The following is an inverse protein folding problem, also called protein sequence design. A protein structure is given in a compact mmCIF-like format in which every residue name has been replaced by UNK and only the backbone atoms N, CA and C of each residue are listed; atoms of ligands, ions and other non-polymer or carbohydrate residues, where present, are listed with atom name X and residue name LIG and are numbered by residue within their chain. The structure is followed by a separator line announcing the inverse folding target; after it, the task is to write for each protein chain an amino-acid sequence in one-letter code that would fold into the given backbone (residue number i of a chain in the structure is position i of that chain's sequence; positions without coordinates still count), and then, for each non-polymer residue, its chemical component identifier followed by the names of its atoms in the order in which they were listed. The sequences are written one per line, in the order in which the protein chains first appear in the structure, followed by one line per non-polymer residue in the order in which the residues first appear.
data_IF_770806204222
#
_entry.id   IF_770806204222
#
_cell.length_a   1.000
_cell.length_b   1.000
_cell.length_c   1.000
_cell.angle_alpha   90.00
_cell.angle_beta   90.00
_cell.angle_gamma   90.00
#
_symmetry.space_group_name_H-M   'P 1'
#
loop_
_entity.id
_entity.type
_entity.pdbx_description
1 polymer ?
#
# COMPACT_ATOMS: atom_id res chain seq x y z
N UNK A 1 2.73 -8.33 -10.13
CA UNK A 1 1.91 -6.91 -10.77
C UNK A 1 2.91 -6.84 -12.20
N UNK A 2 1.90 -6.10 -13.00
CA UNK A 2 3.05 -5.63 -14.34
C UNK A 2 3.39 -4.58 -14.15
N UNK A 3 4.49 -4.20 -14.61
CA UNK A 3 4.75 -2.50 -15.05
C UNK A 3 4.03 -2.10 -15.93
N UNK A 4 3.60 -1.19 -16.25
CA UNK A 4 2.89 -0.51 -17.58
C UNK A 4 3.58 0.46 -18.35
N UNK A 5 4.82 0.29 -18.33
CA UNK A 5 5.58 0.90 -18.91
C UNK A 5 6.50 0.16 -19.64
N UNK A 6 6.96 -0.63 -18.90
CA UNK A 6 7.88 -1.98 -19.10
C UNK A 6 7.13 -3.36 -19.73
N UNK A 7 5.86 -3.79 -19.07
CA UNK A 7 5.38 -4.57 -19.67
C UNK A 7 6.29 -6.03 -18.85
N UNK A 8 7.13 -5.70 -18.19
CA UNK A 8 7.43 -6.83 -17.14
C UNK A 8 6.74 -7.25 -15.73
N UNK A 9 6.68 -8.25 -15.35
CA UNK A 9 6.26 -8.59 -14.36
C UNK A 9 7.29 -8.09 -13.13
N UNK A 10 6.17 -7.41 -12.19
CA UNK A 10 7.20 -7.29 -11.32
C UNK A 10 6.88 -8.16 -10.04
N UNK A 11 8.13 -8.59 -9.58
CA UNK A 11 8.25 -9.32 -8.35
C UNK A 11 7.35 -8.92 -7.43
N UNK A 12 6.54 -9.19 -6.69
CA UNK A 12 5.68 -8.71 -5.36
C UNK A 12 6.59 -8.76 -4.29
N UNK A 13 7.58 -8.34 -3.58
CA UNK A 13 7.95 -8.92 -2.14
C UNK A 13 7.35 -8.30 -0.89
N UNK A 14 6.34 -6.70 -1.40
CA UNK A 14 5.46 -6.60 -0.51
C UNK A 14 6.14 -5.93 0.76
N UNK A 15 7.53 -5.82 0.78
CA UNK A 15 7.72 -5.21 1.87
C UNK A 15 8.15 -3.85 1.41
N UNK A 16 8.24 -3.09 0.43
CA UNK A 16 8.29 -1.82 0.53
C UNK A 16 7.00 -0.71 0.81
N UNK A 17 7.24 0.12 1.88
CA UNK A 17 6.46 0.83 2.73
C UNK A 17 7.12 2.34 2.01
N UNK A 18 5.80 3.59 2.07
CA UNK A 18 5.80 4.78 1.96
C UNK A 18 4.93 5.39 2.95
N UNK A 19 5.09 6.91 3.46
CA UNK A 19 4.43 6.99 4.35
C UNK A 19 3.00 8.24 3.43
N UNK A 20 1.73 7.83 3.46
CA UNK A 20 1.02 8.31 3.11
C UNK A 20 1.38 10.32 3.41
N UNK A 21 0.84 10.73 2.38
CA UNK A 21 1.15 12.59 2.34
C UNK A 21 -0.07 12.90 2.81
N UNK A 22 -1.24 12.10 3.20
CA UNK A 22 -2.57 12.87 3.94
C UNK A 22 -2.14 13.41 4.94
N UNK A 23 -2.79 14.42 5.24
CA UNK A 23 -2.53 14.81 6.94
C UNK A 23 -3.62 14.41 7.60
N UNK A 24 -4.88 13.57 6.70
CA UNK A 24 -5.74 12.92 8.10
C UNK A 24 -5.97 11.49 8.07
N UNK A 25 -4.72 10.92 6.96
CA UNK A 25 -4.48 9.68 6.94
C UNK A 25 -2.99 9.16 7.14
N UNK A 26 -2.60 8.73 8.81
CA UNK A 26 -1.31 8.63 9.16
C UNK A 26 -1.26 6.98 9.33
N UNK A 27 -0.64 6.75 8.34
CA UNK A 27 -0.11 5.20 7.50
C UNK A 27 0.75 5.23 6.58
N UNK A 28 1.21 4.29 6.68
CA UNK A 28 2.02 3.64 5.28
C UNK A 28 1.29 3.17 4.14
N UNK A 29 1.34 3.56 2.93
CA UNK A 29 1.16 2.69 2.14
C UNK A 29 2.19 1.62 1.35
N UNK A 30 1.78 0.34 0.72
CA UNK A 30 2.58 -0.61 0.24
C UNK A 30 2.57 -0.26 -1.55
N UNK A 31 3.72 -0.22 -1.63
CA UNK A 31 3.92 -0.20 -3.35
C UNK A 31 5.38 -1.34 -3.46
N UNK A 32 4.90 -1.99 -4.99
CA UNK A 32 6.23 -2.39 -5.62
C UNK A 32 6.97 -1.75 -6.26
N UNK A 33 8.10 -1.34 -6.80
CA UNK A 33 9.10 -0.50 -7.35
C UNK A 33 9.41 -2.03 -8.72
N UNK A 34 9.38 -1.09 -9.98
CA UNK A 34 9.35 -2.28 -11.18
C UNK A 34 11.07 -1.77 -11.25
N UNK A 35 11.98 -3.04 -11.50
CA UNK A 35 13.41 -2.84 -11.41
C UNK A 35 14.13 -2.15 -12.29
N UNK A 36 13.20 -2.19 -13.54
CA UNK A 36 13.93 -2.15 -14.61
C UNK A 36 13.72 -0.42 -15.29
N UNK A 37 12.38 0.25 -14.52
CA UNK A 37 12.41 1.88 -14.73
C UNK A 37 12.05 2.69 -13.65
N UNK A 38 12.14 1.88 -12.08
CA UNK A 38 11.81 2.85 -11.09
C UNK A 38 9.88 2.82 -10.66
N UNK A 39 9.21 2.27 -11.73
CA UNK A 39 8.01 2.79 -11.58
C UNK A 39 7.47 2.53 -10.42
N UNK A 40 6.84 3.01 -9.58
CA UNK A 40 6.25 2.70 -8.28
C UNK A 40 4.39 2.23 -8.21
N UNK A 41 4.29 1.42 -8.24
CA UNK A 41 2.76 0.90 -8.27
C UNK A 41 2.31 0.87 -6.82
N UNK A 42 1.55 2.15 -6.23
CA UNK A 42 1.20 1.90 -4.92
C UNK A 42 -0.33 0.75 -4.61
N UNK A 43 -0.41 -0.11 -3.44
CA UNK A 43 -1.23 -0.31 -3.33
C UNK A 43 -2.43 0.32 -2.37
N UNK A 44 -3.58 0.78 -2.55
CA UNK A 44 -4.60 0.82 -2.07
C UNK A 44 -5.90 0.49 -1.27
N UNK A 45 -5.08 -0.96 -0.59
CA UNK A 45 -5.85 -2.23 -0.06
C UNK A 45 -5.25 -1.45 1.43
N UNK A 46 -6.62 -1.32 2.36
CA UNK A 46 -6.09 -1.42 3.92
C UNK A 46 -5.18 -2.14 4.05
N UNK A 47 -4.13 -1.52 5.26
CA UNK A 47 -3.52 -2.57 5.61
C UNK A 47 -3.96 -3.17 7.05
N UNK A 48 -2.71 -4.36 7.59
CA UNK A 48 -3.72 -4.76 8.45
C UNK A 48 -3.52 -3.85 9.79
N UNK A 49 -3.19 -3.14 10.36
CA UNK A 49 -3.53 -1.90 11.21
C UNK A 49 -4.58 -1.32 10.95
N UNK A 50 -4.97 -0.88 10.13
CA UNK A 50 -6.24 0.07 9.27
C UNK A 50 -7.13 -1.00 9.34
N UNK A 51 -7.32 -1.84 8.86
CA UNK A 51 -8.48 -3.30 9.37
C UNK A 51 -8.42 -3.20 11.20
N UNK A 52 -7.45 -3.55 11.78
CA UNK A 52 -7.76 -3.85 13.04
C UNK A 52 -8.61 -2.38 13.36
N UNK A 53 -7.77 -1.32 13.16
CA UNK A 53 -8.51 0.28 13.75
C UNK A 53 -9.85 0.29 13.18
N UNK A 54 -10.53 0.10 11.89
CA UNK A 54 -11.49 0.03 11.81
C UNK A 54 -12.42 -0.80 12.65
N UNK A 55 -12.23 -2.68 13.09
CA UNK A 55 -13.05 -3.00 13.80
C UNK A 55 -13.27 -2.51 14.92
N UNK A 56 -11.39 -2.28 15.75
CA UNK A 56 -11.99 -1.18 16.90
C UNK A 56 -13.08 -0.37 17.08
N UNK A 57 -12.75 0.69 15.81
CA UNK A 57 -14.10 1.41 15.77
C UNK A 57 -15.38 1.51 15.54
N UNK A 58 -15.54 0.19 15.37
CA UNK A 58 -17.21 -0.63 15.57
C UNK A 58 -17.16 -0.72 16.33
N UNK A 59 -16.43 -1.82 17.04
CA UNK A 59 -17.18 -2.13 18.03
C UNK A 59 -17.11 -1.23 19.58
N UNK A 60 -16.33 0.43 19.49
CA UNK A 60 -16.38 1.14 20.17
C UNK A 60 -18.04 1.70 20.35
N UNK A 61 -18.90 1.79 18.95
CA UNK A 61 -19.45 2.64 17.97
C UNK A 61 -20.67 1.86 18.68
N UNK A 62 -20.82 0.42 19.30
CA UNK A 62 -21.97 0.04 19.32
C UNK A 62 -22.10 -0.29 21.14
#
# INVERSE_FOLDING_TARGET
MLCKKCNIVMSISGTSYEPKRNKEDRGYRRYDECPSCHYRKYYNGANFQEVMNKEIQKSRSR
#
